data_IF_215182700958
#
_entry.id   IF_215182700958
#
_cell.length_a   1.000
_cell.length_b   1.000
_cell.length_c   1.000
_cell.angle_alpha   90.00
_cell.angle_beta   90.00
_cell.angle_gamma   90.00
#
_symmetry.space_group_name_H-M   'P 1'
#
loop_
_entity.id
_entity.type
_entity.pdbx_description
1 polymer ?
#
# COMPACT_ATOMS: atom_id res chain seq x y z
N UNK A 1 -43.60 29.59 3.24
CA UNK A 1 -43.18 28.33 3.33
C UNK A 1 -41.83 28.18 3.73
N UNK A 2 -41.51 28.09 5.39
CA UNK A 2 -40.37 28.01 5.85
C UNK A 2 -39.33 26.73 5.76
N UNK A 3 -38.72 27.05 4.38
CA UNK A 3 -37.70 25.49 4.70
C UNK A 3 -36.59 25.92 5.86
N UNK A 4 -37.21 24.84 6.87
CA UNK A 4 -36.19 24.21 7.95
C UNK A 4 -35.09 23.24 7.52
N UNK A 5 -33.66 24.23 7.89
CA UNK A 5 -32.59 23.48 7.96
C UNK A 5 -32.55 21.87 8.63
N UNK A 6 -32.08 20.78 8.29
CA UNK A 6 -32.20 19.73 9.33
C UNK A 6 -31.48 20.17 10.32
N UNK A 7 -31.70 20.52 11.26
CA UNK A 7 -30.98 20.69 12.74
C UNK A 7 -30.16 19.33 13.07
N UNK A 8 -28.53 19.54 12.31
CA UNK A 8 -27.84 18.04 12.91
C UNK A 8 -27.60 18.62 14.53
N UNK A 9 -28.14 17.79 15.42
CA UNK A 9 -28.22 17.21 16.75
C UNK A 9 -26.49 16.75 16.82
N UNK A 10 -25.86 17.46 17.32
CA UNK A 10 -24.47 17.17 17.53
C UNK A 10 -24.08 16.27 18.37
N UNK A 11 -25.04 15.86 19.48
CA UNK A 11 -25.05 14.67 20.21
C UNK A 11 -24.87 13.57 20.38
N UNK A 12 -26.41 13.60 18.64
CA UNK A 12 -26.57 11.88 18.06
C UNK A 12 -25.17 11.28 17.63
N UNK A 13 -24.41 12.06 16.56
CA UNK A 13 -23.46 11.49 15.82
C UNK A 13 -22.41 10.57 16.62
N UNK A 14 -22.32 11.25 18.17
CA UNK A 14 -21.40 10.14 18.79
C UNK A 14 -21.63 9.22 19.32
N UNK A 15 -22.87 9.02 19.57
CA UNK A 15 -23.58 8.04 20.29
C UNK A 15 -23.71 6.91 19.06
N UNK A 16 -23.94 7.71 18.18
CA UNK A 16 -24.01 6.53 17.00
C UNK A 16 -22.55 5.94 16.07
N UNK A 17 -21.63 6.64 16.49
CA UNK A 17 -20.18 6.33 16.18
C UNK A 17 -19.66 5.37 17.56
N UNK A 18 -20.00 5.91 18.70
CA UNK A 18 -19.69 4.59 19.91
C UNK A 18 -20.24 3.41 19.70
N UNK A 19 -21.37 2.86 18.96
CA UNK A 19 -21.96 1.98 18.68
C UNK A 19 -21.44 1.21 17.56
N UNK A 20 -21.24 2.51 16.58
CA UNK A 20 -20.48 1.49 15.35
C UNK A 20 -18.68 0.57 15.67
N UNK A 21 -18.22 1.70 16.39
CA UNK A 21 -16.77 1.28 17.40
C UNK A 21 -17.29 -0.06 18.03
N UNK A 22 -18.06 -0.03 19.06
CA UNK A 22 -18.70 -1.46 20.04
C UNK A 22 -18.84 -2.73 18.96
N UNK A 23 -19.54 -2.39 17.62
CA UNK A 23 -19.82 -3.71 16.33
C UNK A 23 -18.34 -4.08 15.55
N UNK A 24 -17.79 -2.97 15.60
CA UNK A 24 -16.83 -3.41 15.38
C UNK A 24 -15.35 -3.94 16.09
N UNK A 25 -15.41 -3.22 16.93
CA UNK A 25 -14.53 -4.38 18.23
C UNK A 25 -14.94 -5.72 18.58
N UNK A 26 -16.64 -6.20 18.58
CA UNK A 26 -16.83 -6.91 18.79
C UNK A 26 -17.16 -8.29 17.46
N UNK A 27 -16.26 -7.26 16.53
CA UNK A 27 -16.57 -8.49 15.23
C UNK A 27 -17.52 -8.60 14.53
N UNK A 28 -18.45 -7.90 14.79
CA UNK A 28 -20.40 -8.03 14.54
C UNK A 28 -20.44 -7.52 13.30
N UNK A 29 -20.37 -7.93 12.18
CA UNK A 29 -20.30 -7.18 10.68
C UNK A 29 -21.58 -7.23 10.22
N UNK A 30 -22.56 -7.49 10.52
CA UNK A 30 -24.34 -6.95 10.57
C UNK A 30 -24.52 -5.75 11.08
N UNK A 31 -24.26 -6.01 12.50
CA UNK A 31 -24.45 -4.45 13.36
C UNK A 31 -23.69 -3.69 13.04
N UNK A 32 -22.10 -3.71 12.92
CA UNK A 32 -21.40 -2.14 11.62
C UNK A 32 -21.98 -2.16 10.71
N UNK A 33 -22.64 -2.78 9.86
CA UNK A 33 -22.76 -1.83 8.71
C UNK A 33 -24.42 -1.72 8.39
N UNK A 34 -25.31 -2.51 9.66
CA UNK A 34 -26.55 -1.37 9.94
C UNK A 34 -26.02 0.17 10.72
N UNK A 35 -24.93 -0.13 11.88
CA UNK A 35 -24.82 1.58 12.20
C UNK A 35 -24.43 2.29 10.99
N UNK A 36 -23.56 1.83 10.28
CA UNK A 36 -23.23 2.46 8.89
C UNK A 36 -24.01 2.81 7.74
N UNK A 37 -25.43 2.01 7.73
CA UNK A 37 -26.09 2.41 6.81
C UNK A 37 -27.04 3.52 7.34
N UNK A 38 -27.34 3.58 8.84
CA UNK A 38 -28.35 4.32 9.26
C UNK A 38 -27.17 6.02 9.40
N UNK A 39 -26.06 5.76 9.30
CA UNK A 39 -25.08 7.24 9.51
C UNK A 39 -25.35 7.58 7.93
N UNK A 40 -25.28 6.93 6.48
CA UNK A 40 -25.48 7.39 5.60
C UNK A 40 -27.07 7.58 5.31
N UNK A 41 -28.06 7.20 5.53
CA UNK A 41 -29.17 7.79 5.39
C UNK A 41 -29.39 9.15 6.34
N UNK A 42 -28.65 9.54 7.38
CA UNK A 42 -28.37 10.48 8.03
C UNK A 42 -27.98 11.76 7.29
N UNK A 43 -27.01 11.36 6.22
CA UNK A 43 -26.19 12.30 5.47
C UNK A 43 -25.12 13.01 5.97
N UNK A 44 -24.46 11.70 6.76
CA UNK A 44 -23.27 12.51 7.39
C UNK A 44 -22.18 12.28 6.44
N UNK A 45 -21.28 13.00 6.29
CA UNK A 45 -20.11 12.83 5.24
C UNK A 45 -19.23 12.07 5.26
N UNK A 46 -19.46 11.37 3.66
CA UNK A 46 -18.24 10.45 3.77
C UNK A 46 -16.94 10.45 4.84
N UNK A 47 -16.07 11.51 4.54
CA UNK A 47 -15.12 11.53 4.73
C UNK A 47 -14.87 11.78 6.16
N UNK A 48 -15.98 11.93 6.99
CA UNK A 48 -16.48 12.14 8.84
C UNK A 48 -16.48 10.61 9.27
N UNK A 49 -17.14 9.93 8.12
CA UNK A 49 -17.54 8.15 8.49
C UNK A 49 -16.13 7.74 8.20
N UNK A 50 -15.38 7.82 7.18
CA UNK A 50 -13.97 7.49 6.94
C UNK A 50 -12.86 7.99 8.39
N UNK A 51 -13.17 9.20 8.83
CA UNK A 51 -12.44 9.24 10.20
C UNK A 51 -12.23 8.82 11.15
N UNK A 52 -13.91 8.41 11.17
CA UNK A 52 -14.12 7.61 12.68
C UNK A 52 -14.20 6.42 12.48
N UNK A 53 -14.05 5.57 11.11
CA UNK A 53 -13.65 4.17 11.11
C UNK A 53 -12.48 3.88 11.09
N UNK A 54 -11.73 4.91 10.61
CA UNK A 54 -9.70 4.98 10.90
C UNK A 54 -9.68 5.05 12.26
N UNK A 55 -10.39 5.81 13.14
CA UNK A 55 -9.82 6.05 14.54
C UNK A 55 -10.40 4.88 14.96
N UNK A 56 -11.44 4.02 14.57
CA UNK A 56 -11.83 2.65 15.31
C UNK A 56 -10.65 1.21 14.98
N UNK A 57 -10.43 1.51 13.90
CA UNK A 57 -9.28 0.19 13.72
C UNK A 57 -7.87 0.70 14.06
N UNK A 58 -7.47 1.71 13.64
CA UNK A 58 -5.95 1.79 13.89
C UNK A 58 -5.47 1.09 14.61
N UNK A 59 -5.81 0.88 16.08
CA UNK A 59 -5.16 0.94 16.94
C UNK A 59 -4.79 -0.77 16.98
N UNK A 60 -5.60 -1.52 15.99
CA UNK A 60 -5.90 -2.98 16.23
C UNK A 60 -5.61 -3.61 14.93
N UNK A 61 -5.33 -2.67 14.09
CA UNK A 61 -4.71 -3.34 12.10
C UNK A 61 -3.43 -3.68 12.46
N UNK A 62 -2.46 -3.33 13.84
CA UNK A 62 -0.63 -3.71 13.96
C UNK A 62 -0.17 -5.01 14.43
N UNK A 63 0.82 -5.31 14.27
CA UNK A 63 1.46 -6.42 14.40
C UNK A 63 2.50 -6.33 14.60
N UNK A 64 3.27 -7.46 15.55
CA UNK A 64 4.69 -7.64 16.49
C UNK A 64 5.32 -7.29 15.09
N UNK A 65 4.91 -8.49 14.08
CA UNK A 65 5.84 -8.72 12.72
C UNK A 65 4.50 -9.32 12.12
N UNK A 66 5.38 -8.90 10.38
CA UNK A 66 4.77 -9.78 9.89
C UNK A 66 4.84 -10.91 9.16
N UNK A 67 5.81 -11.89 10.00
CA UNK A 67 6.46 -13.13 10.04
C UNK A 67 6.41 -13.52 11.18
N UNK A 68 6.11 -15.53 11.08
CA UNK A 68 6.22 -15.90 12.01
C UNK A 68 6.81 -17.22 11.48
N UNK A 69 7.92 -17.82 12.89
CA UNK A 69 8.11 -19.29 12.58
C UNK A 69 7.56 -20.01 13.72
N UNK A 70 6.87 -21.10 12.68
CA UNK A 70 6.07 -22.03 13.39
C UNK A 70 6.40 -23.92 13.01
N UNK A 71 7.52 -24.38 13.98
CA UNK A 71 8.02 -25.64 13.67
C UNK A 71 8.65 -25.54 12.61
N UNK A 72 9.51 -24.72 11.99
CA UNK A 72 10.38 -24.46 10.99
C UNK A 72 9.65 -23.51 9.91
N UNK A 73 8.18 -23.76 10.09
CA UNK A 73 7.45 -23.05 8.70
C UNK A 73 7.78 -21.38 8.70
N UNK A 74 8.05 -20.96 7.97
CA UNK A 74 7.38 -19.45 7.79
C UNK A 74 6.14 -19.48 7.76
N UNK A 75 5.04 -18.33 8.32
CA UNK A 75 3.99 -18.36 8.50
C UNK A 75 3.70 -16.47 8.06
N UNK A 76 3.10 -15.96 7.45
CA UNK A 76 2.80 -14.45 7.38
C UNK A 76 1.56 -13.85 7.21
N UNK A 77 1.55 -12.42 7.52
CA UNK A 77 0.18 -11.43 8.08
C UNK A 77 0.33 -10.32 7.55
N UNK A 78 -0.51 -9.77 7.03
CA UNK A 78 -0.34 -8.35 6.80
C UNK A 78 -1.99 -7.87 7.02
N UNK A 79 -2.14 -6.83 7.43
CA UNK A 79 -2.72 -5.55 8.34
C UNK A 79 -3.16 -4.65 7.82
N UNK A 80 -3.16 -4.48 6.45
CA UNK A 80 -3.10 -3.01 5.62
C UNK A 80 -5.41 -3.08 4.83
N UNK A 81 -5.54 -3.98 5.25
CA UNK A 81 -6.83 -4.56 3.96
C UNK A 81 -7.95 -3.29 4.75
N UNK A 82 -7.85 -2.70 6.21
CA UNK A 82 -8.99 -1.48 5.84
C UNK A 82 -8.58 -0.58 5.51
N UNK A 83 -7.34 0.28 6.16
CA UNK A 83 -7.19 1.14 5.12
C UNK A 83 -6.80 1.37 4.21
N UNK A 84 -6.53 0.03 3.32
CA UNK A 84 -6.38 0.28 1.93
C UNK A 84 -7.72 0.25 1.14
N UNK A 85 -8.79 -0.66 1.73
CA UNK A 85 -10.17 -0.88 1.23
C UNK A 85 -10.58 1.25 1.30
N UNK A 86 -10.52 1.61 2.56
CA UNK A 86 -10.72 3.14 2.61
C UNK A 86 -10.39 3.73 1.54
N UNK A 87 -8.88 3.40 1.02
CA UNK A 87 -8.59 4.45 0.35
C UNK A 87 -8.91 4.22 -1.39
N UNK A 88 -9.14 2.97 -1.15
CA UNK A 88 -9.59 2.84 -2.99
C UNK A 88 -11.03 3.31 -2.65
N UNK A 89 -11.96 2.86 -1.81
CA UNK A 89 -13.70 3.30 -1.67
C UNK A 89 -13.96 4.55 -1.90
N UNK A 90 -13.03 5.67 -1.51
CA UNK A 90 -13.27 7.17 -2.07
C UNK A 90 -13.63 7.53 -3.21
N UNK A 91 -12.15 7.53 -4.15
CA UNK A 91 -12.61 7.53 -5.31
C UNK A 91 -13.42 6.87 -6.34
N UNK A 92 -13.74 5.64 -5.81
CA UNK A 92 -14.31 5.00 -6.23
C UNK A 92 -16.10 4.79 -6.59
N UNK A 93 -16.20 5.81 -5.55
CA UNK A 93 -17.67 6.33 -5.37
C UNK A 93 -18.16 7.26 -6.82
N UNK A 94 -16.73 7.91 -7.12
CA UNK A 94 -17.21 8.93 -8.64
C UNK A 94 -17.06 7.93 -9.44
N UNK A 95 -16.65 6.83 -10.09
CA UNK A 95 -15.89 6.11 -11.31
C UNK A 95 -17.56 5.45 -11.09
N UNK A 96 -18.14 4.93 -10.29
CA UNK A 96 -20.00 4.16 -10.22
C UNK A 96 -21.15 5.09 -10.43
N UNK A 97 -21.96 4.64 -10.80
CA UNK A 97 -23.85 5.19 -10.83
C UNK A 97 -23.83 6.08 -9.84
N UNK A 98 -23.98 6.79 -9.23
CA UNK A 98 -24.84 7.78 -7.93
C UNK A 98 -25.56 6.97 -6.90
N UNK A 99 -26.60 5.78 -7.93
CA UNK A 99 -27.52 5.12 -6.54
C UNK A 99 -26.45 3.81 -6.03
N UNK A 100 -25.20 3.65 -6.48
CA UNK A 100 -24.63 2.88 -5.91
C UNK A 100 -23.12 3.53 -5.13
N UNK A 101 -23.06 4.99 -5.32
CA UNK A 101 -21.70 5.44 -5.03
C UNK A 101 -21.02 4.95 -3.38
N UNK A 102 -22.33 4.28 -2.63
CA UNK A 102 -22.14 4.01 -1.10
C UNK A 102 -21.30 2.37 -1.09
N UNK A 103 -21.87 1.63 -1.82
CA UNK A 103 -20.99 0.65 -2.66
C UNK A 103 -20.05 0.06 -1.88
N UNK A 104 -18.67 0.82 -2.13
CA UNK A 104 -17.45 0.71 -2.09
C UNK A 104 -16.72 0.75 -0.24
N UNK A 105 -17.57 1.81 0.35
CA UNK A 105 -17.75 1.91 1.65
C UNK A 105 -18.46 0.85 2.54
N UNK A 106 -19.56 0.71 1.84
CA UNK A 106 -20.33 -0.38 2.57
C UNK A 106 -19.17 -1.87 2.45
N UNK A 107 -19.09 -2.11 1.64
CA UNK A 107 -17.65 -3.47 1.53
C UNK A 107 -16.46 -3.43 2.47
N UNK A 108 -15.92 -1.88 2.02
CA UNK A 108 -14.92 -1.81 3.61
C UNK A 108 -15.78 -1.71 4.62
N UNK A 109 -16.16 -0.92 5.23
CA UNK A 109 -17.05 -1.68 6.89
C UNK A 109 -17.12 -3.00 7.16
N UNK A 110 -17.49 -3.84 5.77
CA UNK A 110 -18.54 -4.84 6.14
C UNK A 110 -16.74 -5.89 6.43
N UNK A 111 -16.07 -5.80 5.87
CA UNK A 111 -14.86 -6.44 6.16
C UNK A 111 -14.00 -6.13 7.36
N UNK A 112 -14.15 -4.69 7.83
CA UNK A 112 -13.64 -4.16 9.16
C UNK A 112 -13.47 -4.89 10.16
N UNK A 113 -14.45 -5.59 10.85
CA UNK A 113 -14.65 -6.37 12.21
C UNK A 113 -13.85 -7.43 12.03
N UNK A 114 -13.41 -8.22 11.08
CA UNK A 114 -12.84 -9.24 10.74
C UNK A 114 -11.53 -9.24 10.19
N UNK A 115 -11.26 -7.62 10.08
CA UNK A 115 -9.66 -7.01 9.25
C UNK A 115 -8.77 -6.61 10.79
N UNK A 116 -9.56 -6.95 11.88
CA UNK A 116 -9.10 -6.68 12.90
C UNK A 116 -7.46 -7.94 14.10
N UNK A 117 -6.86 -7.43 14.82
CA UNK A 117 -5.57 -8.16 15.07
C UNK A 117 -5.71 -9.12 14.16
N UNK A 118 -4.75 -9.18 13.16
CA UNK A 118 -4.55 -10.22 12.27
C UNK A 118 -3.32 -11.12 12.68
N UNK A 119 -2.62 -10.49 13.89
CA UNK A 119 -1.23 -11.47 14.88
C UNK A 119 -2.50 -12.30 15.59
N UNK A 120 -3.71 -11.89 16.29
CA UNK A 120 -4.60 -13.06 17.08
C UNK A 120 -4.98 -13.97 16.28
N UNK A 121 -5.61 -13.66 14.94
CA UNK A 121 -5.69 -14.83 13.90
C UNK A 121 -4.31 -15.36 13.68
N UNK A 122 -3.10 -15.05 13.21
CA UNK A 122 -2.10 -15.82 13.01
C UNK A 122 -1.59 -17.02 13.99
N UNK A 123 -2.18 -16.11 15.38
CA UNK A 123 -1.67 -17.33 16.59
C UNK A 123 -2.58 -18.39 17.03
N UNK A 124 -4.11 -18.06 16.17
CA UNK A 124 -5.02 -19.27 16.43
C UNK A 124 -5.93 -18.70 17.65
N UNK A 125 -5.54 -17.37 18.24
CA UNK A 125 -6.68 -17.24 19.23
C UNK A 125 -7.89 -16.52 18.87
N UNK A 126 -7.64 -15.99 17.82
CA UNK A 126 -9.28 -15.02 17.08
C UNK A 126 -9.17 -15.77 15.74
N UNK A 127 -10.64 -15.74 15.48
CA UNK A 127 -11.30 -16.40 14.10
C UNK A 127 -10.41 -15.11 13.31
N UNK A 128 -10.52 -15.97 11.82
CA UNK A 128 -10.09 -14.56 10.55
C UNK A 128 -9.76 -15.23 9.37
N UNK A 129 -8.93 -14.42 8.30
CA UNK A 129 -8.32 -14.63 7.19
C UNK A 129 -7.30 -15.88 7.46
N UNK A 130 -6.10 -15.51 8.18
CA UNK A 130 -5.20 -16.30 8.61
C UNK A 130 -5.78 -17.34 9.64
N UNK A 131 -6.51 -17.52 10.09
CA UNK A 131 -6.61 -18.98 10.80
C UNK A 131 -7.13 -19.78 9.58
N UNK A 132 -8.12 -19.47 8.39
CA UNK A 132 -8.65 -20.09 7.32
C UNK A 132 -7.38 -20.53 6.60
N UNK A 133 -6.76 -19.63 6.28
CA UNK A 133 -5.61 -19.86 4.86
C UNK A 133 -4.31 -21.13 5.65
N UNK A 134 -4.26 -20.94 6.97
CA UNK A 134 -3.40 -22.04 7.36
C UNK A 134 -3.73 -22.98 8.57
N UNK A 135 -4.90 -22.88 7.78
CA UNK A 135 -5.69 -24.26 8.89
C UNK A 135 -5.40 -24.81 10.62
N UNK A 136 -5.41 -22.95 11.14
CA UNK A 136 -4.97 -22.92 12.47
C UNK A 136 -6.80 -23.91 12.83
N UNK A 137 -6.59 -24.32 13.94
CA UNK A 137 -7.59 -24.18 15.22
C UNK A 137 -7.66 -23.04 15.74
N UNK A 138 -8.98 -22.43 15.79
CA UNK A 138 -9.24 -21.36 16.80
C UNK A 138 -9.88 -21.47 17.96
N UNK A 139 -9.49 -20.48 18.62
CA UNK A 139 -10.11 -20.21 20.10
C UNK A 139 -11.68 -20.53 20.17
N UNK A 140 -12.44 -21.04 20.84
CA UNK A 140 -13.77 -21.12 21.19
C UNK A 140 -14.53 -19.52 21.44
N UNK A 141 -13.45 -19.23 22.17
CA UNK A 141 -14.05 -17.69 22.93
C UNK A 141 -12.92 -16.45 22.54
N UNK A 142 -13.05 -15.93 21.58
CA UNK A 142 -11.61 -14.82 20.94
C UNK A 142 -11.66 -14.12 22.23
N UNK A 143 -10.65 -13.19 22.07
CA UNK A 143 -10.29 -12.00 22.91
C UNK A 143 -10.78 -10.75 22.16
N UNK A 144 -11.28 -10.00 23.01
CA UNK A 144 -11.18 -8.26 22.41
C UNK A 144 -9.73 -7.89 21.62
N UNK A 145 -10.13 -7.35 20.41
CA UNK A 145 -8.80 -7.56 19.50
C UNK A 145 -7.85 -6.30 20.37
N UNK A 146 -5.70 -7.03 20.22
CA UNK A 146 -5.20 -6.52 20.61
C UNK A 146 -4.59 -5.10 20.12
N UNK A 147 -3.72 -4.25 20.83
CA UNK A 147 -3.25 -3.24 20.14
C UNK A 147 -1.50 -3.70 20.69
N UNK A 148 -1.07 -3.82 19.75
CA UNK A 148 0.39 -4.19 19.74
C UNK A 148 1.60 -2.95 19.85
N UNK A 149 1.04 -1.93 19.45
CA UNK A 149 1.94 -0.93 18.79
C UNK A 149 1.53 0.77 19.88
N UNK A 150 1.99 0.64 20.93
CA UNK A 150 0.50 2.07 21.10
C UNK A 150 0.89 3.16 20.45
N UNK A 151 -0.22 4.13 20.25
CA UNK A 151 0.06 5.56 20.22
C UNK A 151 1.08 6.41 20.69
N UNK A 152 2.08 7.33 20.25
CA UNK A 152 2.96 8.06 20.48
C UNK A 152 2.82 10.01 20.18
N UNK A 153 3.52 10.43 20.99
CA UNK A 153 3.69 11.67 20.92
C UNK A 153 4.89 12.14 19.54
N UNK A 154 5.38 13.30 19.28
CA UNK A 154 6.09 13.38 18.32
C UNK A 154 7.04 13.91 18.80
N UNK A 155 8.76 13.93 18.73
CA UNK A 155 9.79 14.30 19.10
C UNK A 155 10.26 15.15 17.74
N UNK A 156 10.29 16.12 18.23
CA UNK A 156 11.40 17.26 17.31
C UNK A 156 13.07 16.58 17.31
N UNK A 157 13.15 16.55 16.20
CA UNK A 157 14.76 15.82 15.47
C UNK A 157 15.26 17.12 14.68
N UNK A 158 16.84 17.49 15.61
CA UNK A 158 17.44 18.46 14.87
C UNK A 158 17.62 18.82 13.85
N UNK A 159 18.67 19.80 12.57
CA UNK A 159 19.33 19.56 11.48
C UNK A 159 18.38 19.98 10.26
N UNK A 160 19.50 20.15 9.10
CA UNK A 160 18.89 20.28 8.25
C UNK A 160 17.58 19.16 7.52
N UNK A 161 16.67 19.61 6.91
CA UNK A 161 15.16 18.36 6.26
C UNK A 161 16.01 17.54 6.02
N UNK A 162 17.23 17.56 4.88
CA UNK A 162 17.69 16.17 4.38
C UNK A 162 17.98 15.00 5.76
N UNK A 163 18.46 16.06 6.32
CA UNK A 163 19.46 15.11 7.73
C UNK A 163 18.35 14.59 8.54
N UNK A 164 17.09 14.92 8.38
CA UNK A 164 16.03 14.61 9.76
C UNK A 164 15.53 13.87 8.60
N UNK A 165 14.91 13.72 7.27
CA UNK A 165 14.58 12.85 6.56
C UNK A 165 15.35 11.42 6.55
N UNK A 166 16.99 11.54 6.57
CA UNK A 166 17.27 10.36 6.40
C UNK A 166 17.57 9.85 7.53
N UNK A 167 17.57 9.83 9.26
CA UNK A 167 17.59 9.98 10.03
C UNK A 167 16.50 8.84 10.14
N UNK A 168 14.99 9.47 9.58
CA UNK A 168 13.89 8.72 9.88
C UNK A 168 13.83 7.68 9.06
N UNK A 169 14.20 7.47 7.63
CA UNK A 169 14.26 6.19 7.23
C UNK A 169 15.65 5.38 7.86
N UNK A 170 16.19 5.73 8.49
CA UNK A 170 17.69 4.93 9.03
C UNK A 170 16.75 3.77 10.21
N UNK A 171 15.81 4.36 11.19
CA UNK A 171 15.09 3.67 12.05
C UNK A 171 14.48 3.31 11.20
N UNK A 172 13.41 3.53 10.31
CA UNK A 172 12.56 2.37 9.51
C UNK A 172 13.43 1.41 9.19
N UNK A 173 14.55 1.71 8.51
CA UNK A 173 15.50 0.25 8.04
C UNK A 173 16.33 -0.72 8.95
N UNK A 174 16.10 0.22 10.52
CA UNK A 174 16.47 -0.62 11.51
C UNK A 174 15.64 -1.32 12.48
N UNK A 175 14.37 -1.30 12.35
CA UNK A 175 13.28 -1.69 12.77
C UNK A 175 12.84 -0.94 14.10
N UNK A 176 13.19 0.57 14.12
CA UNK A 176 12.86 0.80 15.57
C UNK A 176 11.09 1.45 15.33
N UNK A 177 10.76 0.41 15.43
CA UNK A 177 8.81 1.11 15.08
C UNK A 177 8.27 1.82 16.24
N UNK A 178 8.32 2.49 17.22
CA UNK A 178 8.17 3.60 18.17
C UNK A 178 9.32 4.67 17.62
N UNK A 179 10.48 4.54 17.70
CA UNK A 179 10.99 5.93 18.26
C UNK A 179 10.82 6.13 16.36
N UNK A 180 11.11 5.63 15.17
CA UNK A 180 10.42 5.79 13.77
C UNK A 180 8.96 6.15 14.07
N UNK A 181 8.05 5.87 14.39
CA UNK A 181 6.49 6.68 14.33
C UNK A 181 6.93 8.23 15.36
N UNK A 182 7.40 7.83 16.03
CA UNK A 182 7.54 9.42 16.87
C UNK A 182 8.15 10.35 16.40
N UNK A 183 9.62 10.46 15.40
CA UNK A 183 10.41 10.99 14.81
C UNK A 183 9.06 11.57 13.43
N UNK A 184 8.35 10.57 12.84
CA UNK A 184 7.55 11.09 11.91
C UNK A 184 6.42 12.05 11.97
N UNK A 185 5.81 11.68 13.89
CA UNK A 185 5.04 12.59 14.09
C UNK A 185 5.63 14.12 14.24
N UNK A 186 6.50 14.27 14.50
CA UNK A 186 7.69 15.83 14.68
C UNK A 186 7.56 15.92 13.56
N UNK A 187 8.23 15.32 12.42
CA UNK A 187 8.71 15.87 11.09
C UNK A 187 7.15 16.46 10.47
N UNK A 188 6.02 15.92 11.01
CA UNK A 188 4.85 16.34 10.11
C UNK A 188 3.98 17.52 10.84
N UNK A 189 4.69 17.77 12.15
CA UNK A 189 4.29 19.41 12.06
C UNK A 189 5.07 20.91 11.67
N UNK A 190 6.33 20.20 11.41
CA UNK A 190 6.61 20.73 10.01
C UNK A 190 6.10 21.06 8.77
N UNK A 191 4.80 21.83 9.19
CA UNK A 191 3.76 22.41 7.76
C UNK A 191 4.40 22.37 6.61
N UNK A 192 5.41 23.52 6.52
CA UNK A 192 6.21 24.38 5.39
C UNK A 192 6.64 22.89 4.58
N UNK A 193 7.06 21.51 5.59
CA UNK A 193 8.05 20.73 4.69
C UNK A 193 7.23 19.41 4.50
N UNK A 194 6.29 19.44 4.87
CA UNK A 194 4.83 17.94 5.28
C UNK A 194 5.26 17.37 3.78
N UNK A 195 5.12 17.93 2.65
CA UNK A 195 5.07 17.48 1.15
C UNK A 195 6.37 16.33 1.08
N UNK A 196 7.54 16.81 1.67
CA UNK A 196 8.82 16.56 1.49
C UNK A 196 8.95 15.24 3.05
N UNK A 197 7.74 14.93 3.25
CA UNK A 197 8.04 13.75 4.63
C UNK A 197 6.96 13.26 4.37
N UNK A 198 5.85 13.30 3.74
CA UNK A 198 5.28 12.61 2.92
C UNK A 198 5.61 11.55 1.64
N UNK A 199 6.52 11.95 0.93
CA UNK A 199 7.18 11.52 -0.34
C UNK A 199 8.57 10.62 0.47
N UNK A 200 8.97 11.07 1.29
CA UNK A 200 9.71 10.35 2.11
C UNK A 200 8.90 8.36 3.20
N UNK A 201 7.32 9.05 3.08
CA UNK A 201 6.97 8.48 3.80
C UNK A 201 7.03 6.86 2.57
N UNK A 202 6.16 7.07 1.43
CA UNK A 202 5.62 6.80 0.36
C UNK A 202 7.03 5.83 -0.60
N UNK A 203 8.12 6.63 -0.47
CA UNK A 203 9.96 6.34 -0.90
C UNK A 203 9.80 4.96 -0.01
N UNK A 204 9.83 4.79 1.48
CA UNK A 204 10.73 3.93 2.65
C UNK A 204 9.62 2.86 2.10
N UNK A 205 8.16 3.12 1.86
CA UNK A 205 7.05 1.43 1.50
C UNK A 205 7.17 1.27 0.00
N UNK A 206 8.20 1.88 -0.80
CA UNK A 206 8.73 2.07 -2.52
C UNK A 206 9.73 0.81 -2.49
N UNK A 207 10.63 1.00 -1.39
CA UNK A 207 12.10 0.26 -1.81
C UNK A 207 11.89 -1.21 -0.85
N UNK A 208 10.41 -1.08 -0.52
CA UNK A 208 10.22 -2.58 0.79
C UNK A 208 9.45 -3.28 0.17
N UNK A 209 9.84 -3.95 -0.79
CA UNK A 209 9.57 -5.34 -1.84
C UNK A 209 9.97 -6.28 -1.97
N UNK A 210 9.80 -7.91 -1.78
CA UNK A 210 9.81 -9.07 -1.79
C UNK A 210 10.52 -9.23 -3.34
N UNK A 211 11.90 -9.78 -3.43
CA UNK A 211 12.77 -9.61 -4.34
C UNK A 211 12.93 -11.09 -5.07
N UNK A 212 11.97 -12.34 -4.70
CA UNK A 212 11.88 -13.69 -5.38
C UNK A 212 10.48 -14.20 -4.70
N UNK A 213 9.39 -14.09 -5.97
CA UNK A 213 8.30 -14.60 -6.23
C UNK A 213 7.92 -16.16 -6.67
N UNK A 214 8.88 -16.91 -6.84
CA UNK A 214 8.50 -18.51 -6.89
C UNK A 214 9.22 -19.29 -6.18
N UNK A 215 8.43 -19.95 -5.90
CA UNK A 215 8.86 -20.79 -4.63
C UNK A 215 8.85 -19.94 -3.02
N UNK A 216 8.38 -18.78 -3.16
CA UNK A 216 8.30 -17.82 -2.26
C UNK A 216 6.96 -17.41 -1.73
N UNK A 217 6.61 -17.09 -0.76
CA UNK A 217 5.37 -16.60 -0.84
C UNK A 217 5.59 -15.51 0.87
N UNK A 218 5.97 -14.27 0.40
CA UNK A 218 6.48 -13.57 1.47
C UNK A 218 5.04 -12.69 1.36
N UNK A 219 5.09 -12.08 2.00
CA UNK A 219 3.59 -10.79 2.11
C UNK A 219 3.88 -9.33 1.74
N UNK A 220 5.19 -9.03 1.82
CA UNK A 220 5.46 -7.75 1.33
C UNK A 220 6.21 -7.27 -0.16
N UNK A 221 5.00 -7.83 -1.04
CA UNK A 221 4.54 -7.70 -2.53
C UNK A 221 4.30 -6.31 -2.79
N UNK A 222 4.72 -5.02 -2.11
CA UNK A 222 4.52 -3.79 -2.28
C UNK A 222 3.28 -3.26 -1.16
N UNK A 223 2.88 -4.38 -0.12
CA UNK A 223 1.74 -3.36 0.60
C UNK A 223 2.22 -2.23 1.43
N UNK A 224 3.75 -2.69 2.08
CA UNK A 224 4.28 -0.99 2.78
C UNK A 224 4.35 0.05 1.74
N UNK A 225 3.99 0.26 0.39
CA UNK A 225 3.70 1.29 -0.51
C UNK A 225 2.49 1.51 -0.58
N UNK A 226 1.65 0.51 -0.72
CA UNK A 226 0.40 0.97 -1.15
C UNK A 226 -0.06 1.29 0.59
N UNK A 227 0.11 1.49 1.43
CA UNK A 227 -0.16 1.62 2.77
C UNK A 227 0.56 2.86 2.96
N UNK A 228 1.68 3.16 2.61
CA UNK A 228 1.83 4.66 2.45
C UNK A 228 1.32 5.34 1.41
N UNK A 229 0.71 5.17 0.26
CA UNK A 229 0.28 5.86 -0.31
C UNK A 229 -1.81 6.48 -0.32
N UNK A 230 -1.90 4.77 1.02
CA UNK A 230 -3.60 4.86 1.54
C UNK A 230 -3.02 6.12 2.60
N UNK A 231 -1.97 6.42 3.31
CA UNK A 231 -2.08 7.06 4.66
C UNK A 231 -2.14 9.03 3.86
N UNK A 232 -1.28 8.97 2.97
CA UNK A 232 -1.37 9.73 2.16
C UNK A 232 -2.76 10.57 1.70
N UNK A 233 -3.16 9.54 0.57
CA UNK A 233 -4.44 9.86 0.06
C UNK A 233 -5.68 10.12 0.67
N UNK A 234 -5.45 9.35 2.55
CA UNK A 234 -6.52 9.39 3.31
C UNK A 234 -6.35 10.44 3.98
N UNK A 235 -5.43 10.76 4.34
CA UNK A 235 -4.64 12.50 5.25
C UNK A 235 -5.36 13.48 4.49
N UNK A 236 -4.80 13.15 3.20
CA UNK A 236 -5.14 14.82 2.32
C UNK A 236 -6.82 14.89 2.11
N UNK A 237 -7.91 13.73 1.77
CA UNK A 237 -9.09 13.61 1.84
C UNK A 237 -9.45 13.78 3.36
N UNK A 238 -9.09 13.71 4.41
CA UNK A 238 -10.00 13.70 5.95
C UNK A 238 -9.15 15.64 5.95
N UNK A 239 -7.85 15.71 5.66
CA UNK A 239 -6.96 16.97 5.79
C UNK A 239 -6.89 16.79 7.00
N UNK A 240 -5.06 17.26 6.96
CA UNK A 240 -3.92 16.60 7.78
C UNK A 240 -4.26 17.09 9.61
N UNK A 241 -5.24 18.42 9.41
CA UNK A 241 -5.46 18.51 11.05
C UNK A 241 -6.45 17.26 12.17
N UNK A 242 -6.99 16.38 11.27
CA UNK A 242 -7.79 15.69 11.85
C UNK A 242 -7.50 13.63 10.94
N UNK A 243 -5.98 14.27 10.77
CA UNK A 243 -5.38 12.60 10.31
C UNK A 243 -4.38 12.04 11.22
N UNK A 244 -4.97 12.28 12.56
CA UNK A 244 -3.72 11.35 13.29
C UNK A 244 -3.78 10.34 13.23
N UNK A 245 -4.75 9.74 13.41
CA UNK A 245 -5.59 8.05 13.37
C UNK A 245 -4.93 7.33 11.98
N UNK A 246 -5.18 8.47 11.07
CA UNK A 246 -4.28 7.81 9.98
C UNK A 246 -3.03 7.71 9.89
N UNK A 247 -2.35 8.64 10.36
CA UNK A 247 -0.88 8.36 10.45
C UNK A 247 -0.52 7.37 11.54
N UNK A 248 -1.12 7.40 12.29
CA UNK A 248 -1.30 6.10 13.81
C UNK A 248 -1.25 4.63 12.83
N UNK A 249 -2.56 4.77 11.90
CA UNK A 249 -2.95 3.10 11.44
C UNK A 249 -1.43 3.08 9.96
N UNK A 250 -0.93 3.96 9.47
CA UNK A 250 -0.35 3.51 8.72
C UNK A 250 1.29 3.80 8.74
N UNK A 251 1.93 4.73 9.57
CA UNK A 251 3.72 4.60 9.74
C UNK A 251 4.11 3.55 10.40
N UNK A 252 3.56 3.65 11.52
CA UNK A 252 4.59 2.65 12.31
C UNK A 252 4.56 0.99 11.40
N UNK A 253 3.62 0.73 10.79
CA UNK A 253 3.94 -0.59 10.24
C UNK A 253 5.18 -0.34 8.95
N UNK A 254 5.36 0.72 8.49
CA UNK A 254 6.46 0.76 7.27
C UNK A 254 7.76 0.10 8.29
N UNK A 255 8.00 0.43 9.46
CA UNK A 255 9.45 0.14 10.20
C UNK A 255 8.83 -1.71 10.52
N UNK A 256 8.32 -2.26 10.78
CA UNK A 256 7.77 -3.48 10.88
C UNK A 256 7.93 -4.39 9.96
N UNK A 257 8.88 -5.47 10.10
CA UNK A 257 10.04 -6.76 9.44
C UNK A 257 8.89 -7.60 9.03
N UNK A 258 8.84 -8.45 8.07
CA UNK A 258 10.60 -8.33 7.50
C UNK A 258 11.21 -7.35 6.29
N UNK A 259 12.07 -7.02 5.94
CA UNK A 259 12.53 -5.86 5.52
C UNK A 259 12.96 -6.90 3.69
N UNK A 260 12.61 -5.94 2.12
CA UNK A 260 13.33 -6.69 1.56
C UNK A 260 13.70 -5.79 0.63
N UNK A 261 15.25 -5.23 0.78
CA UNK A 261 15.78 -3.89 0.14
C UNK A 261 17.13 -4.70 -1.10
N UNK A 262 16.74 -5.98 -1.52
CA UNK A 262 17.87 -6.68 -2.05
C UNK A 262 17.64 -5.47 -3.74
N UNK A 263 16.32 -5.34 -4.00
CA UNK A 263 15.88 -4.78 -5.13
C UNK A 263 16.52 -3.33 -5.27
N UNK A 264 16.25 -2.56 -3.89
CA UNK A 264 16.42 -1.30 -3.91
C UNK A 264 18.16 -1.41 -4.01
N UNK A 265 18.80 -1.96 -3.35
CA UNK A 265 20.38 -1.93 -3.35
C UNK A 265 20.78 -2.04 -4.88
N UNK A 266 20.20 -3.12 -5.94
CA UNK A 266 20.56 -3.20 -7.33
C UNK A 266 20.22 -2.14 -8.09
N UNK A 267 19.28 -0.86 -7.64
CA UNK A 267 19.27 -0.23 -8.23
C UNK A 267 19.89 1.06 -7.39
N UNK A 268 20.44 1.08 -6.32
CA UNK A 268 21.30 2.10 -6.25
C UNK A 268 22.94 1.74 -6.63
N UNK A 269 23.25 0.35 -7.04
CA UNK A 269 24.36 0.08 -7.48
C UNK A 269 24.68 0.38 -8.83
N UNK A 270 23.34 -0.04 -9.65
CA UNK A 270 23.12 0.32 -11.16
C UNK A 270 23.50 1.62 -11.41
N UNK A 271 22.79 2.50 -10.59
CA UNK A 271 22.97 4.36 -10.68
C UNK A 271 24.04 4.81 -10.71
N UNK A 272 24.73 3.96 -9.69
CA UNK A 272 26.22 4.31 -8.82
C UNK A 272 27.41 3.91 -9.84
N UNK A 273 27.17 3.23 -10.15
CA UNK A 273 28.19 2.21 -11.60
C UNK A 273 28.17 2.22 -12.79
N UNK A 274 26.92 2.28 -13.31
CA UNK A 274 26.69 2.56 -14.47
C UNK A 274 25.89 3.66 -15.14
N UNK A 275 25.68 4.54 -14.25
CA UNK A 275 25.01 5.88 -14.43
C UNK A 275 25.62 6.36 -13.85
N UNK A 276 26.82 6.28 -13.50
CA UNK A 276 27.56 7.73 -12.88
C UNK A 276 27.50 8.51 -11.57
N UNK A 277 25.93 7.78 -11.32
CA UNK A 277 25.11 8.44 -9.85
C UNK A 277 24.51 9.69 -10.40
N UNK A 278 24.25 9.94 -11.81
CA UNK A 278 23.43 10.56 -12.25
C UNK A 278 22.08 11.03 -12.01
N UNK A 279 21.46 10.80 -10.79
CA UNK A 279 20.32 10.44 -10.57
C UNK A 279 19.15 11.75 -11.50
N UNK A 280 19.57 12.82 -10.72
CA UNK A 280 18.91 14.20 -11.38
C UNK A 280 18.95 14.78 -12.63
N UNK A 281 19.95 14.53 -13.44
CA UNK A 281 19.88 14.42 -14.68
C UNK A 281 18.83 13.87 -15.12
N UNK A 282 19.50 12.37 -15.06
CA UNK A 282 18.64 11.23 -15.66
C UNK A 282 16.84 11.51 -15.66
N UNK A 283 16.44 12.02 -14.34
CA UNK A 283 15.08 11.95 -13.37
C UNK A 283 14.78 13.72 -14.93
N UNK A 284 15.42 14.22 -15.40
CA UNK A 284 15.36 15.46 -16.46
C UNK A 284 15.33 15.08 -17.75
N UNK A 285 15.15 13.77 -18.01
CA UNK A 285 15.17 13.67 -19.13
C UNK A 285 14.08 13.02 -20.11
N UNK A 286 13.50 13.83 -21.26
CA UNK A 286 12.40 14.28 -21.72
C UNK A 286 11.90 13.42 -22.99
N UNK A 287 12.53 12.71 -23.44
CA UNK A 287 12.80 12.28 -24.65
C UNK A 287 11.33 11.16 -24.54
N UNK A 288 10.66 10.68 -25.53
CA UNK A 288 9.80 9.36 -25.09
C UNK A 288 10.46 8.22 -26.03
N UNK A 289 9.88 7.08 -25.38
CA UNK A 289 10.10 5.75 -26.46
C UNK A 289 9.46 6.00 -27.26
N UNK A 290 10.14 5.01 -28.26
CA UNK A 290 9.61 4.56 -29.74
C UNK A 290 8.94 3.37 -29.42
N UNK A 291 7.83 2.94 -30.31
CA UNK A 291 6.90 2.08 -30.17
C UNK A 291 7.94 0.51 -30.37
N UNK A 292 9.16 0.59 -31.07
CA UNK A 292 9.73 -0.52 -31.16
C UNK A 292 10.59 -0.65 -29.72
N UNK A 293 11.06 0.48 -28.86
CA UNK A 293 11.82 0.59 -27.55
C UNK A 293 10.77 -0.01 -26.61
N UNK A 294 9.89 0.60 -26.58
CA UNK A 294 8.20 0.08 -25.69
C UNK A 294 8.32 -1.44 -26.04
N UNK A 295 7.81 -1.85 -26.71
CA UNK A 295 7.99 -3.04 -26.94
C UNK A 295 8.62 -4.11 -26.77
N UNK A 296 10.37 -3.52 -27.02
CA UNK A 296 11.48 -4.77 -26.19
C UNK A 296 11.28 -4.42 -25.15
N UNK A 297 11.03 -3.44 -24.32
CA UNK A 297 11.52 -3.28 -22.84
C UNK A 297 10.26 -4.56 -22.70
N UNK A 298 8.80 -4.12 -22.85
CA UNK A 298 7.86 -5.23 -21.98
C UNK A 298 8.22 -6.80 -22.52
N UNK A 299 8.83 -6.99 -23.58
CA UNK A 299 9.10 -8.19 -23.75
C UNK A 299 10.52 -8.80 -22.94
N UNK A 300 11.73 -7.79 -22.89
CA UNK A 300 12.84 -8.04 -22.09
C UNK A 300 11.92 -8.17 -20.66
N UNK A 301 11.21 -7.44 -19.93
CA UNK A 301 10.99 -7.64 -18.48
C UNK A 301 10.39 -9.02 -18.45
N UNK A 302 9.32 -8.62 -19.42
CA UNK A 302 8.40 -10.13 -19.23
C UNK A 302 8.69 -12.06 -19.44
N UNK A 303 9.92 -11.35 -20.17
CA UNK A 303 10.27 -12.80 -20.71
C UNK A 303 12.04 -12.94 -20.18
N UNK A 304 12.79 -12.07 -20.47
CA UNK A 304 13.96 -12.24 -20.31
C UNK A 304 14.67 -12.25 -18.65
N UNK A 305 15.48 -13.09 -18.62
CA UNK A 305 16.77 -12.81 -17.43
C UNK A 305 16.90 -11.06 -16.44
N UNK A 306 16.73 -11.46 -15.42
CA UNK A 306 17.49 -10.26 -14.97
C UNK A 306 18.28 -9.15 -15.05
N UNK A 307 19.17 -9.75 -15.36
CA UNK A 307 20.67 -9.03 -16.34
C UNK A 307 20.35 -7.99 -17.49
N UNK A 308 19.11 -8.39 -18.78
CA UNK A 308 18.57 -8.09 -19.30
C UNK A 308 17.97 -6.99 -19.07
N UNK A 309 17.00 -6.96 -18.36
CA UNK A 309 16.42 -6.28 -18.18
C UNK A 309 17.39 -4.63 -17.47
N UNK A 310 18.05 -4.82 -16.61
CA UNK A 310 19.02 -3.90 -16.26
C UNK A 310 19.61 -3.42 -17.41
N UNK A 311 19.93 -4.27 -18.47
CA UNK A 311 20.40 -3.12 -19.40
C UNK A 311 20.04 -2.61 -20.39
N UNK A 312 18.53 -2.94 -20.78
CA UNK A 312 17.46 -2.52 -20.96
C UNK A 312 17.63 -0.96 -20.75
N UNK A 313 17.12 -1.15 -19.35
CA UNK A 313 16.88 0.15 -18.53
C UNK A 313 17.79 1.23 -18.48
N UNK A 314 19.10 0.66 -18.42
CA UNK A 314 20.41 1.30 -18.30
C UNK A 314 20.67 2.41 -19.73
N UNK A 315 20.32 0.92 -21.15
CA UNK A 315 20.25 1.43 -22.38
C UNK A 315 19.45 2.85 -23.12
N UNK A 316 18.36 2.29 -22.11
CA UNK A 316 17.33 3.85 -22.27
C UNK A 316 17.49 5.53 -21.60
N UNK A 317 18.20 4.94 -20.73
CA UNK A 317 18.62 5.95 -19.55
C UNK A 317 19.76 6.60 -20.36
N UNK A 318 21.10 5.65 -21.13
CA UNK A 318 21.88 6.74 -21.64
C UNK A 318 21.51 6.99 -22.96
N UNK A 319 20.28 6.48 -23.54
CA UNK A 319 19.51 7.00 -25.18
C UNK A 319 18.99 7.92 -24.81
N UNK A 320 18.99 9.08 -23.56
CA UNK A 320 18.20 10.44 -23.16
C UNK A 320 17.07 9.75 -22.86
N UNK A 321 16.24 8.70 -22.15
CA UNK A 321 14.47 8.23 -22.59
C UNK A 321 14.44 8.65 -21.19
N UNK A 322 13.24 9.00 -21.41
CA UNK A 322 12.56 10.23 -19.76
C UNK A 322 12.41 8.98 -18.83
N UNK A 323 12.30 9.31 -18.06
CA UNK A 323 12.37 8.01 -16.78
C UNK A 323 11.02 7.51 -16.40
N UNK A 324 10.17 8.83 -16.87
CA UNK A 324 8.72 8.36 -16.37
C UNK A 324 7.77 7.74 -17.90
N UNK A 325 8.67 7.62 -19.04
CA UNK A 325 8.26 7.03 -19.98
C UNK A 325 8.81 5.29 -19.84
N UNK A 326 9.82 5.78 -19.60
CA UNK A 326 10.26 3.84 -19.23
C UNK A 326 9.12 3.40 -18.37
N UNK A 327 8.82 4.09 -17.05
CA UNK A 327 7.75 3.41 -16.33
C UNK A 327 6.12 3.25 -16.99
N UNK A 328 6.17 4.71 -17.99
CA UNK A 328 5.09 3.79 -18.50
C UNK A 328 5.17 2.49 -19.13
N UNK A 329 6.05 1.67 -19.85
CA UNK A 329 6.70 0.85 -20.22
C UNK A 329 6.32 -0.80 -19.41
N UNK A 330 6.80 0.06 -18.10
CA UNK A 330 6.89 -0.73 -16.83
C UNK A 330 5.28 -1.25 -16.50
N UNK A 331 5.02 -0.58 -16.56
CA UNK A 331 3.22 -0.77 -16.22
C UNK A 331 2.67 -1.67 -16.96
N UNK A 332 3.01 -1.05 -18.62
CA UNK A 332 2.27 -2.47 -19.71
C UNK A 332 2.53 -3.64 -19.30
N UNK A 333 4.09 -4.12 -19.25
CA UNK A 333 4.53 -4.86 -18.61
C UNK A 333 4.34 -6.01 -17.75
N UNK A 334 3.70 -5.19 -16.61
CA UNK A 334 2.69 -5.56 -15.33
C UNK A 334 1.28 -5.80 -15.84
N UNK A 335 0.95 -4.77 -16.56
CA UNK A 335 -0.81 -5.42 -17.04
C UNK A 335 -0.87 -6.43 -18.31
N UNK A 336 0.75 -6.97 -19.24
CA UNK A 336 0.98 -8.13 -19.34
C UNK A 336 0.97 -9.52 -18.86
N UNK A 337 1.50 -9.45 -17.36
CA UNK A 337 1.65 -9.85 -16.68
C UNK A 337 0.26 -10.86 -16.14
N UNK A 338 -1.19 -9.46 -15.82
CA UNK A 338 -2.54 -10.01 -15.89
C UNK A 338 -3.01 -10.64 -16.24
N UNK A 339 -2.60 -9.96 -17.53
CA UNK A 339 -3.25 -10.66 -19.24
C UNK A 339 -2.92 -11.83 -19.40
N UNK A 340 -1.78 -12.58 -18.94
CA UNK A 340 -1.26 -14.12 -18.79
C UNK A 340 -1.79 -14.64 -17.84
N UNK A 341 -2.53 -14.24 -17.11
CA UNK A 341 -2.73 -14.98 -15.74
C UNK A 341 -3.83 -15.41 -16.11
N UNK A 342 -4.43 -16.71 -15.67
CA UNK A 342 -4.90 -17.42 -15.84
C UNK A 342 -5.77 -17.88 -15.58
N UNK A 343 -5.88 -19.28 -14.32
CA UNK A 343 -6.71 -19.19 -13.24
C UNK A 343 -7.30 -17.89 -12.07
N UNK A 344 -8.15 -18.28 -11.96
CA UNK A 344 -8.86 -17.25 -11.13
C UNK A 344 -8.06 -17.00 -9.42
N UNK A 345 -6.87 -18.39 -8.74
CA UNK A 345 -6.22 -18.29 -7.98
C UNK A 345 -5.23 -17.48 -8.34
N UNK A 346 -4.66 -17.39 -9.18
CA UNK A 346 -3.63 -16.96 -9.48
C UNK A 346 -3.02 -15.60 -9.89
N UNK A 347 -4.06 -14.82 -9.99
CA UNK A 347 -4.41 -13.40 -9.85
C UNK A 347 -3.63 -12.48 -8.63
N UNK A 348 -3.30 -12.97 -7.32
CA UNK A 348 -2.71 -12.42 -6.51
C UNK A 348 -1.51 -12.15 -6.96
N UNK A 349 -0.49 -12.48 -7.33
CA UNK A 349 1.03 -11.96 -7.79
C UNK A 349 1.12 -10.51 -8.80
N UNK A 350 0.56 -11.47 -9.60
CA UNK A 350 -0.15 -10.50 -10.93
C UNK A 350 -0.54 -8.93 -10.06
N UNK A 351 -1.68 -9.50 -9.59
CA UNK A 351 -2.50 -7.81 -8.85
C UNK A 351 -1.53 -7.13 -8.04
N UNK A 352 -0.67 -7.65 -7.32
CA UNK A 352 0.16 -6.88 -6.18
C UNK A 352 1.38 -6.43 -7.83
N UNK A 353 1.78 -6.95 -8.48
CA UNK A 353 2.65 -6.54 -9.43
C UNK A 353 2.10 -4.84 -9.88
N UNK A 354 0.98 -5.24 -10.42
CA UNK A 354 0.07 -4.01 -10.92
C UNK A 354 -0.18 -2.91 -9.90
N UNK A 355 -0.82 -2.84 -9.28
CA UNK A 355 -1.03 -2.25 -8.16
C UNK A 355 0.69 -1.38 -7.52
N UNK A 356 1.87 -2.15 -7.20
CA UNK A 356 2.57 -1.84 -7.33
C UNK A 356 3.22 -0.56 -8.45
N UNK A 357 3.43 -0.68 -9.31
CA UNK A 357 3.52 -0.39 -10.59
C UNK A 357 2.77 1.06 -10.67
N UNK A 358 1.30 0.92 -10.36
CA UNK A 358 0.56 2.17 -10.17
C UNK A 358 0.73 2.85 -9.15
N UNK A 359 1.27 2.70 -7.90
CA UNK A 359 1.93 3.41 -6.78
C UNK A 359 3.25 4.25 -7.04
N UNK A 360 4.14 3.24 -7.86
CA UNK A 360 5.22 4.21 -8.46
C UNK A 360 4.83 5.34 -9.39
N UNK A 361 3.97 5.04 -10.21
CA UNK A 361 3.40 5.45 -11.34
C UNK A 361 3.21 7.22 -10.87
N UNK A 362 2.06 6.83 -9.40
CA UNK A 362 1.37 8.12 -8.58
C UNK A 362 2.48 8.62 -8.25
N UNK A 363 3.69 7.83 -7.18
CA UNK A 363 4.71 8.47 -6.70
C UNK A 363 5.36 9.29 -7.32
N UNK A 364 5.99 9.04 -8.82
CA UNK A 364 6.17 10.20 -9.84
C UNK A 364 5.55 10.93 -10.12
N UNK A 365 4.35 11.28 -10.23
CA UNK A 365 3.41 12.17 -10.74
C UNK A 365 3.17 12.72 -9.44
N UNK A 366 3.36 12.30 -7.96
CA UNK A 366 3.15 13.16 -6.73
C UNK A 366 4.58 13.51 -6.57
N UNK A 367 5.66 13.34 -6.41
CA UNK A 367 6.81 13.56 -5.27
C UNK A 367 7.68 13.79 -6.56
N UNK A 368 8.52 15.22 -6.36
CA UNK A 368 9.81 15.38 -6.66
C UNK A 368 10.77 15.04 -5.87
N UNK A 369 10.61 13.44 -5.65
CA UNK A 369 12.37 13.02 -4.58
C UNK A 369 13.06 12.54 -5.74
N UNK A 370 14.59 12.71 -4.82
CA UNK A 370 16.01 12.62 -5.42
C UNK A 370 15.91 11.56 -5.63
N UNK A 371 15.36 10.06 -4.76
CA UNK A 371 16.24 8.66 -5.53
C UNK A 371 14.60 8.04 -6.63
N UNK A 372 14.01 9.12 -6.93
CA UNK A 372 12.96 8.32 -8.06
C UNK A 372 13.30 6.98 -8.78
N UNK A 373 14.79 7.87 -9.65
CA UNK A 373 15.08 6.68 -10.61
C UNK A 373 15.41 5.30 -10.23
N UNK A 374 16.21 4.61 -8.93
CA UNK A 374 16.18 3.53 -7.90
C UNK A 374 15.12 3.17 -8.31
N UNK A 375 13.77 3.54 -8.27
CA UNK A 375 12.64 3.01 -8.44
C UNK A 375 12.05 2.35 -9.77
N UNK A 376 13.12 2.54 -11.00
CA UNK A 376 12.73 2.35 -12.07
C UNK A 376 13.38 0.48 -12.12
N UNK A 377 14.30 0.54 -11.49
CA UNK A 377 14.52 -1.02 -11.42
C UNK A 377 14.09 -2.06 -10.42
N UNK A 378 13.66 -1.17 -9.23
CA UNK A 378 12.70 -1.94 -8.06
C UNK A 378 11.44 -2.56 -9.21
N UNK A 379 10.90 -1.55 -9.55
CA UNK A 379 9.69 -1.84 -10.48
C UNK A 379 9.87 -2.84 -11.46
N UNK A 380 10.55 -3.01 -12.44
CA UNK A 380 11.25 -3.56 -13.67
C UNK A 380 11.47 -4.68 -13.26
N UNK A 381 12.64 -5.01 -11.91
CA UNK A 381 12.79 -6.77 -11.66
C UNK A 381 11.65 -7.29 -11.20
N UNK A 382 11.00 -6.06 -9.79
CA UNK A 382 9.64 -6.64 -9.27
C UNK A 382 8.74 -7.56 -10.02
N UNK A 383 8.42 -7.04 -11.44
CA UNK A 383 7.65 -7.27 -12.42
C UNK A 383 8.02 -8.34 -13.83
N UNK A 384 9.69 -8.34 -13.55
CA UNK A 384 9.56 -9.68 -13.86
C UNK A 384 10.20 -10.58 -13.09
N UNK A 385 10.24 -10.95 -11.65
CA UNK A 385 10.07 -12.07 -11.12
C UNK A 385 9.14 -12.68 -10.87
N UNK A 386 7.49 -11.58 -11.18
CA UNK A 386 6.06 -11.76 -11.14
C UNK A 386 5.75 -12.78 -12.57
N UNK A 387 6.14 -12.05 -13.48
CA UNK A 387 6.37 -12.61 -15.08
C UNK A 387 7.20 -14.45 -15.08
N UNK A 388 8.64 -14.29 -14.28
CA UNK A 388 8.69 -15.66 -13.95
C UNK A 388 7.39 -16.96 -13.09
N UNK A 389 7.11 -16.07 -12.05
CA UNK A 389 6.48 -16.97 -10.94
C UNK A 389 5.30 -17.18 -12.04
N UNK A 390 4.52 -16.29 -12.85
CA UNK A 390 3.29 -16.43 -13.27
C UNK A 390 3.39 -17.69 -14.74
N UNK A 391 4.29 -17.21 -15.49
CA UNK A 391 4.99 -18.19 -16.24
C UNK A 391 5.09 -20.26 -15.80
N UNK A 392 5.37 -19.67 -14.77
CA UNK A 392 5.83 -21.10 -13.96
C UNK A 392 5.10 -22.11 -13.05
N UNK A 393 4.08 -21.12 -13.22
CA UNK A 393 2.48 -21.62 -12.11
C UNK A 393 1.32 -21.94 -12.97
N UNK A 394 1.15 -23.34 -12.53
CA UNK A 394 0.28 -24.01 -13.68
C UNK A 394 -0.94 -23.53 -13.76
N UNK A 395 -1.82 -23.45 -14.96
CA UNK A 395 -3.18 -22.99 -15.19
C UNK A 395 -2.97 -21.69 -15.80
N UNK A 396 -1.87 -20.78 -15.96
CA UNK A 396 -1.45 -19.71 -16.69
C UNK A 396 -1.03 -19.84 -18.09
N UNK A 397 -0.67 -19.24 -18.77
CA UNK A 397 -0.09 -19.09 -20.38
C UNK A 397 -0.70 -18.04 -21.34
N UNK A 398 0.02 -18.01 -22.27
CA UNK A 398 -0.63 -16.52 -22.99
C UNK A 398 -1.79 -16.92 -23.33
N UNK A 399 -2.89 -16.25 -23.12
CA UNK A 399 -3.95 -15.61 -23.65
C UNK A 399 -4.37 -14.77 -24.94
N UNK A 400 -4.66 -15.11 -26.06
CA UNK A 400 -4.60 -13.98 -26.92
C UNK A 400 -5.98 -13.45 -26.34
N UNK A 401 -6.21 -12.72 -26.31
CA UNK A 401 -7.11 -11.51 -25.98
C UNK A 401 -7.54 -11.03 -27.24
N UNK A 402 -8.87 -11.54 -27.70
CA UNK A 402 -9.70 -10.74 -28.63
C UNK A 402 -10.53 -9.66 -28.10
N UNK A 403 -10.51 -8.51 -28.47
CA UNK A 403 -11.47 -7.14 -28.19
C UNK A 403 -12.73 -7.92 -28.33
N UNK A 404 -13.48 -7.34 -27.33
CA UNK A 404 -15.17 -7.77 -27.46
C UNK A 404 -15.67 -7.88 -28.40
N UNK A 405 -16.65 -8.48 -28.66
CA UNK A 405 -17.19 -8.51 -30.18
C UNK A 405 -18.42 -7.37 -29.55
N UNK A 406 -18.56 -6.27 -30.16
CA UNK A 406 -19.07 -4.76 -30.31
C UNK A 406 -20.66 -4.96 -29.93
#
# INVERSE_FOLDING_TARGET
MATTAPVVNESAPAAEYARLEERIIARDQTGASDVLYRLMKQGRPVTEITRETVRIHAPYTHVPYHQRLDDGIVKFVNNDHCLLSERVGLPLRSMIRPELAWLPMAQTVWYMPTGLDPWNQLIGKAPGHYTRLYDIEVNTTPPLPERHWPDQAPVQVEGALRERLNHWLTLVQRGEVLESYRVFLGLMQDVPNRRHVLAQLAFAGLIDVQDRMWHNRSYTTGHKGYRARATIELGDAIGWDQAHDVLYAGVPDIAVGPRWYSCYEVGCNVVQSLLDGRDAELLRQEMPLTPAEEAMLVDVITRQREFSVIDAVVALLKAGRSARRILDAIQIAAAQVILETGEPNNYSMAQHGYEYCNTVGWFYDSFNHPHRLKLLFVAALFINRGSEHQANTPGNGRRTIAPPQG
#
